data_IF_423190796679
#
_entry.id   IF_423190796679
#
_cell.length_a   1.000
_cell.length_b   1.000
_cell.length_c   1.000
_cell.angle_alpha   90.00
_cell.angle_beta   90.00
_cell.angle_gamma   90.00
#
_symmetry.space_group_name_H-M   'P 1'
#
loop_
_entity.id
_entity.type
_entity.pdbx_description
1 polymer ?
#
# COMPACT_ATOMS: atom_id res chain seq x y z
N UNK A 1 9.27 6.50 -35.97
CA UNK A 1 8.38 5.75 -35.24
C UNK A 1 9.86 5.25 -34.15
N UNK A 2 9.69 5.70 -33.29
CA UNK A 2 11.16 5.47 -31.89
C UNK A 2 10.11 4.73 -30.93
N UNK A 3 10.86 2.75 -31.54
CA UNK A 3 10.18 2.12 -30.62
C UNK A 3 10.76 1.86 -29.32
N UNK A 4 10.13 2.62 -28.39
CA UNK A 4 11.01 2.53 -26.77
C UNK A 4 10.69 1.06 -26.66
N UNK A 5 11.65 0.00 -26.35
CA UNK A 5 11.72 -1.22 -26.00
C UNK A 5 12.05 -1.06 -24.64
N UNK A 6 10.75 -0.84 -23.90
CA UNK A 6 10.64 -1.42 -22.74
C UNK A 6 10.86 -3.15 -22.54
N UNK A 7 11.79 -3.31 -22.09
CA UNK A 7 12.51 -4.31 -21.88
C UNK A 7 12.36 -4.63 -20.49
N UNK A 8 11.40 -5.07 -19.87
CA UNK A 8 11.17 -5.73 -18.59
C UNK A 8 12.15 -6.92 -18.51
N UNK A 9 12.86 -6.39 -16.91
CA UNK A 9 13.45 -7.66 -17.11
C UNK A 9 12.94 -9.05 -16.81
N UNK A 10 13.93 -9.68 -17.43
CA UNK A 10 13.62 -11.42 -17.57
C UNK A 10 13.38 -11.53 -16.01
N UNK A 11 13.67 -11.28 -15.17
CA UNK A 11 13.25 -11.80 -13.60
C UNK A 11 12.58 -11.03 -12.64
N UNK A 12 11.46 -9.99 -13.57
CA UNK A 12 10.75 -9.35 -12.70
C UNK A 12 9.39 -10.13 -12.24
N UNK A 13 9.26 -10.82 -13.21
CA UNK A 13 8.01 -11.35 -12.98
C UNK A 13 8.16 -13.04 -11.52
N UNK A 14 9.24 -13.79 -12.14
CA UNK A 14 9.71 -14.45 -10.96
C UNK A 14 9.83 -13.73 -9.65
N UNK A 15 10.03 -12.40 -8.81
CA UNK A 15 10.45 -11.38 -7.96
C UNK A 15 8.65 -11.29 -7.51
N UNK A 16 7.93 -11.08 -8.45
CA UNK A 16 6.57 -10.80 -8.43
C UNK A 16 5.75 -11.86 -7.87
N UNK A 17 6.11 -13.05 -8.59
CA UNK A 17 5.06 -14.26 -7.88
C UNK A 17 5.64 -14.45 -6.56
N UNK A 18 7.31 -14.01 -6.52
CA UNK A 18 7.41 -14.77 -5.02
C UNK A 18 6.95 -13.30 -3.99
N UNK A 19 6.48 -12.09 -4.35
CA UNK A 19 6.31 -11.53 -3.75
C UNK A 19 4.76 -11.60 -3.65
N UNK A 20 3.64 -12.08 -3.96
CA UNK A 20 2.66 -12.46 -4.31
C UNK A 20 2.42 -13.89 -3.44
N UNK A 21 3.15 -14.94 -3.35
CA UNK A 21 3.37 -16.06 -2.17
C UNK A 21 3.58 -15.02 -0.95
N UNK A 22 4.40 -14.36 -0.85
CA UNK A 22 4.53 -13.74 0.49
C UNK A 22 4.03 -12.76 0.74
N UNK A 23 3.34 -11.58 0.57
CA UNK A 23 1.82 -11.17 0.80
C UNK A 23 0.90 -12.10 1.59
N UNK A 24 0.80 -13.02 1.06
CA UNK A 24 -0.69 -13.86 1.00
C UNK A 24 0.05 -14.43 2.23
N UNK A 25 0.73 -15.35 2.46
CA UNK A 25 1.19 -15.98 3.84
C UNK A 25 1.46 -14.88 5.10
N UNK A 26 1.36 -13.43 4.66
CA UNK A 26 1.77 -12.47 5.76
C UNK A 26 0.07 -12.20 6.52
N UNK A 27 0.20 -12.12 7.99
CA UNK A 27 -0.84 -11.57 8.59
C UNK A 27 -1.06 -10.36 8.67
N UNK A 28 -1.82 -9.55 8.01
CA UNK A 28 -2.37 -8.07 8.17
C UNK A 28 -3.80 -7.54 9.33
N UNK A 29 -3.47 -6.59 10.32
CA UNK A 29 -4.24 -6.26 10.88
C UNK A 29 -4.33 -5.37 10.83
N UNK A 30 -6.17 -5.26 10.36
CA UNK A 30 -7.15 -4.21 10.07
C UNK A 30 -6.59 -2.49 11.27
N UNK A 31 -6.24 -1.87 10.60
CA UNK A 31 -6.16 -0.54 11.55
C UNK A 31 -7.52 0.64 11.51
N UNK A 32 -8.50 -0.63 12.91
CA UNK A 32 -9.65 0.33 13.11
C UNK A 32 -9.71 1.79 13.17
N UNK A 33 -8.77 2.27 13.78
CA UNK A 33 -9.12 4.11 14.59
C UNK A 33 -8.62 4.83 13.03
N UNK A 34 -8.02 3.87 11.92
CA UNK A 34 -8.11 4.82 10.66
C UNK A 34 -9.46 4.32 9.71
N UNK A 35 -10.46 3.41 9.88
CA UNK A 35 -11.50 3.04 9.40
C UNK A 35 -12.51 4.51 8.48
N UNK A 36 -12.27 5.40 9.11
CA UNK A 36 -13.12 6.05 8.48
C UNK A 36 -12.34 7.30 7.39
N UNK A 37 -10.86 7.58 7.77
CA UNK A 37 -10.26 8.55 7.15
C UNK A 37 -9.16 8.19 6.36
N UNK A 38 -8.78 6.62 6.85
CA UNK A 38 -7.04 6.05 5.61
C UNK A 38 -7.29 4.82 6.14
N UNK A 39 -8.29 4.10 5.16
CA UNK A 39 -8.25 2.59 5.92
C UNK A 39 -7.55 1.89 5.28
N UNK A 40 -6.38 1.12 6.02
CA UNK A 40 -5.08 0.47 5.83
C UNK A 40 -5.05 -0.99 6.76
N UNK A 41 -4.73 -1.65 6.13
CA UNK A 41 -3.94 -2.87 7.34
C UNK A 41 -2.90 -2.96 7.19
N UNK A 42 -2.00 -3.19 8.40
CA UNK A 42 -0.39 -3.21 8.65
C UNK A 42 -0.22 -4.55 9.34
N UNK A 43 1.35 -4.66 9.16
CA UNK A 43 1.76 -5.97 9.87
C UNK A 43 3.30 -5.38 9.88
N UNK A 44 3.61 -6.46 11.68
CA UNK A 44 4.73 -5.92 12.21
C UNK A 44 5.86 -6.61 12.05
N UNK A 45 6.97 -6.59 12.43
CA UNK A 45 8.28 -7.87 12.98
C UNK A 45 7.40 -8.48 13.56
N UNK A 46 6.85 -8.93 14.39
CA UNK A 46 6.00 -9.44 15.45
C UNK A 46 5.08 -10.57 14.95
N UNK A 47 4.55 -9.93 13.68
CA UNK A 47 3.80 -11.12 12.46
C UNK A 47 4.11 -11.61 11.35
N UNK A 48 5.52 -11.61 11.35
CA UNK A 48 6.33 -12.47 10.11
C UNK A 48 7.63 -12.74 10.50
N UNK A 49 8.09 -13.57 9.69
CA UNK A 49 9.61 -13.72 9.72
C UNK A 49 10.62 -12.28 9.63
N UNK A 50 11.51 -12.23 10.42
CA UNK A 50 12.36 -11.06 9.77
C UNK A 50 13.07 -11.27 8.30
N UNK A 51 13.11 -12.18 7.78
CA UNK A 51 13.14 -12.32 6.36
C UNK A 51 12.47 -12.04 5.36
N UNK A 52 11.10 -12.03 5.83
CA UNK A 52 10.02 -12.11 5.13
C UNK A 52 9.63 -10.29 4.93
N UNK A 53 9.87 -9.39 5.91
CA UNK A 53 9.67 -8.11 6.46
C UNK A 53 10.84 -7.78 5.91
N UNK A 54 11.98 -7.91 5.57
CA UNK A 54 12.85 -7.55 4.29
C UNK A 54 12.76 -7.46 3.86
N UNK A 55 12.17 -8.83 2.74
CA UNK A 55 11.97 -8.49 1.65
C UNK A 55 10.69 -7.83 1.31
N UNK A 56 10.10 -7.48 2.08
CA UNK A 56 8.77 -6.08 1.50
C UNK A 56 9.30 -5.12 1.26
N UNK A 57 10.10 -4.96 2.37
CA UNK A 57 10.80 -3.54 1.99
C UNK A 57 11.62 -3.06 1.24
N UNK A 58 12.68 -4.00 0.70
CA UNK A 58 14.04 -4.54 -0.32
C UNK A 58 12.50 -3.97 -1.38
N UNK A 59 11.70 -4.53 -1.55
CA UNK A 59 10.59 -4.65 -2.66
C UNK A 59 9.61 -3.18 -2.74
N UNK A 60 9.94 -2.90 -1.80
CA UNK A 60 9.00 -0.76 -1.64
C UNK A 60 10.53 -0.02 -2.01
N UNK A 61 11.59 -0.57 -1.68
CA UNK A 61 12.64 0.29 -1.83
C UNK A 61 12.50 0.06 -3.60
N UNK A 62 12.79 -0.72 -4.15
CA UNK A 62 13.48 -0.83 -5.25
C UNK A 62 12.30 -0.30 -6.22
N UNK A 63 11.14 -1.01 -6.00
CA UNK A 63 9.84 -0.63 -7.14
C UNK A 63 8.55 0.31 -7.23
N UNK A 64 9.08 0.59 -5.56
CA UNK A 64 8.19 1.95 -5.29
C UNK A 64 8.30 3.94 -5.85
N UNK A 65 6.96 4.10 -6.06
CA UNK A 65 7.39 5.64 -6.67
C UNK A 65 6.86 6.38 -5.36
N UNK A 66 7.44 7.49 -5.37
CA UNK A 66 7.31 8.66 -4.06
C UNK A 66 6.15 9.37 -4.37
N UNK A 67 5.21 9.24 -3.53
CA UNK A 67 3.58 10.07 -3.53
C UNK A 67 3.95 10.79 -2.33
N UNK A 68 2.96 12.32 -2.21
CA UNK A 68 2.99 12.80 -1.42
C UNK A 68 1.48 11.89 -0.02
N UNK A 69 1.93 12.15 0.93
CA UNK A 69 0.83 11.87 2.28
C UNK A 69 0.67 12.75 2.66
N UNK A 70 0.08 14.06 3.26
CA UNK A 70 -0.48 15.25 4.01
C UNK A 70 0.57 15.98 3.13
N UNK A 71 1.52 16.95 4.50
CA UNK A 71 2.83 17.27 4.33
C UNK A 71 3.68 16.87 3.61
N UNK A 72 3.67 15.36 4.11
CA UNK A 72 5.16 14.75 3.53
C UNK A 72 5.37 13.63 2.65
N UNK A 73 6.30 13.07 2.11
CA UNK A 73 6.23 12.32 0.91
C UNK A 73 6.35 10.48 1.64
N UNK A 74 6.16 10.01 0.94
CA UNK A 74 5.99 8.24 0.83
C UNK A 74 6.10 7.40 -0.37
N UNK A 75 7.09 6.28 -0.08
CA UNK A 75 7.48 5.52 -1.23
C UNK A 75 6.46 4.66 -1.32
N UNK A 76 5.28 4.10 -2.05
CA UNK A 76 3.99 3.39 -2.60
C UNK A 76 5.08 2.53 -3.42
N UNK A 77 5.27 1.09 -3.14
CA UNK A 77 5.10 0.19 -4.18
C UNK A 77 3.61 -0.52 -4.53
N UNK A 78 2.88 -0.34 -5.69
CA UNK A 78 1.89 -0.79 -6.18
C UNK A 78 1.77 -2.18 -6.66
N UNK A 79 1.20 -3.05 -6.31
CA UNK A 79 1.18 -4.47 -6.36
C UNK A 79 -0.19 -4.70 -6.31
N UNK A 80 -0.31 -5.73 -7.66
CA UNK A 80 -1.97 -5.99 -7.88
C UNK A 80 -3.35 -4.99 -7.41
N UNK A 81 -3.73 -5.23 -7.09
CA UNK A 81 -5.07 -4.14 -6.18
C UNK A 81 -4.65 -3.17 -4.91
N UNK A 82 -3.33 -3.38 -4.33
CA UNK A 82 -2.72 -2.86 -3.38
C UNK A 82 -1.51 -1.93 -3.32
N UNK A 83 -1.75 -1.07 -2.63
CA UNK A 83 -0.08 -0.18 -2.66
C UNK A 83 0.31 -0.37 -0.85
N UNK A 84 1.56 -0.11 -0.93
CA UNK A 84 2.51 -0.80 0.46
C UNK A 84 3.32 0.08 0.33
N UNK A 85 3.50 0.56 1.81
CA UNK A 85 4.77 1.72 2.21
C UNK A 85 5.27 1.28 3.70
N UNK A 86 6.17 1.46 4.18
CA UNK A 86 6.59 1.37 5.31
C UNK A 86 7.07 2.33 6.40
N UNK A 87 7.09 2.34 7.82
CA UNK A 87 6.91 3.82 8.53
C UNK A 87 8.35 3.10 9.24
N UNK A 88 9.58 3.77 8.98
CA UNK A 88 10.85 4.07 9.59
C UNK A 88 12.18 4.19 8.19
N UNK A 89 13.05 4.15 8.56
CA UNK A 89 14.40 4.79 8.04
C UNK A 89 15.04 3.53 7.83
N UNK A 90 14.89 2.95 6.32
CA UNK A 90 15.80 1.77 6.06
C UNK A 90 16.93 1.90 5.79
N UNK A 91 17.74 3.07 5.28
CA UNK A 91 19.05 3.35 5.37
C UNK A 91 19.60 3.88 6.85
N UNK A 92 18.94 3.99 7.70
CA UNK A 92 19.42 4.62 9.31
C UNK A 92 20.76 3.59 9.32
N UNK A 93 21.28 4.61 10.49
CA UNK A 93 22.66 3.88 10.77
C UNK A 93 21.77 3.86 12.39
N UNK A 94 21.26 4.05 12.74
CA UNK A 94 20.27 3.63 13.96
C UNK A 94 18.86 2.68 13.67
N UNK A 95 19.59 1.43 14.31
CA UNK A 95 18.32 0.27 14.47
C UNK A 95 16.95 0.86 15.07
N UNK A 96 16.68 1.67 15.52
CA UNK A 96 15.65 1.93 16.47
C UNK A 96 14.55 2.91 15.15
N UNK A 97 15.50 3.42 14.35
CA UNK A 97 14.48 3.74 13.80
C UNK A 97 14.35 3.48 12.05
N UNK A 98 14.64 1.96 12.06
CA UNK A 98 14.34 0.95 10.67
C UNK A 98 13.07 0.43 10.52
N UNK A 99 12.53 0.62 9.63
CA UNK A 99 10.96 0.08 9.44
C UNK A 99 10.84 -0.80 10.34
N UNK A 100 9.80 -0.87 11.11
CA UNK A 100 8.89 -1.69 12.14
C UNK A 100 7.57 -2.27 11.46
N UNK A 101 7.06 -1.12 10.83
CA UNK A 101 5.41 -1.65 10.60
C UNK A 101 5.60 -1.21 8.64
N UNK A 102 5.03 -2.24 8.49
CA UNK A 102 4.40 -1.62 6.97
C UNK A 102 2.87 -1.93 6.67
N UNK A 103 2.67 -0.98 5.85
CA UNK A 103 1.15 -0.54 5.98
C UNK A 103 1.11 -1.40 4.47
N UNK A 104 -0.77 -2.07 4.13
CA UNK A 104 -1.29 -1.90 3.16
C UNK A 104 -2.45 -0.67 2.60
N UNK A 105 -3.11 -0.63 1.45
CA UNK A 105 -4.16 -0.02 1.24
C UNK A 105 -4.89 -0.47 -0.02
N UNK A 106 -6.13 -0.83 -0.34
CA UNK A 106 -6.87 -0.57 -1.35
C UNK A 106 -6.63 0.52 -2.49
N UNK A 107 -6.03 0.30 -3.50
CA UNK A 107 -5.98 1.25 -4.83
C UNK A 107 -7.49 1.85 -5.14
N UNK A 108 -7.99 1.10 -5.29
CA UNK A 108 -9.48 1.38 -4.75
C UNK A 108 -10.14 1.66 -3.78
N UNK A 109 -10.49 2.91 -3.58
CA UNK A 109 -10.61 3.28 -2.21
C UNK A 109 -12.20 2.02 -2.07
N UNK A 110 -13.49 2.07 -3.17
CA UNK A 110 -14.18 1.21 -2.86
C UNK A 110 -14.17 0.02 -1.96
N UNK A 111 -12.32 -0.88 -2.73
CA UNK A 111 -12.76 -2.17 -1.91
C UNK A 111 -12.23 -1.95 -0.42
N UNK A 112 -12.18 -1.19 0.48
CA UNK A 112 -12.16 -0.80 1.97
C UNK A 112 -13.24 -0.86 2.60
N UNK A 113 -14.17 -1.79 1.82
CA UNK A 113 -15.47 -1.97 2.67
C UNK A 113 -15.55 -3.45 2.71
N UNK A 114 -14.60 -4.38 2.34
CA UNK A 114 -14.51 -5.79 2.12
C UNK A 114 -13.53 -5.24 3.86
N UNK A 115 -13.11 -4.36 4.31
CA UNK A 115 -12.35 -4.33 5.76
C UNK A 115 -13.40 -3.80 6.61
N UNK A 116 -14.25 -3.36 6.71
CA UNK A 116 -15.34 -2.91 7.69
C UNK A 116 -16.92 -3.40 7.62
N UNK A 117 -17.75 -4.53 6.36
CA UNK A 117 -18.64 -5.07 6.64
C UNK A 117 -19.03 -6.13 7.39
N UNK A 118 -18.07 -6.20 8.11
CA UNK A 118 -18.46 -7.42 9.40
C UNK A 118 -18.29 -6.59 10.54
N UNK A 119 -18.46 -5.04 10.68
CA UNK A 119 -19.04 -4.80 11.97
C UNK A 119 -20.03 -3.38 11.62
N UNK A 120 -20.06 -3.01 10.21
CA UNK A 120 -20.69 -1.61 9.76
C UNK A 120 -21.76 -2.53 9.24
N UNK A 121 -23.22 -1.66 9.29
CA UNK A 121 -24.10 -1.66 8.34
C UNK A 121 -23.83 -1.27 7.06
N UNK A 122 -24.77 -1.91 5.98
CA UNK A 122 -24.99 -1.90 4.46
C UNK A 122 -24.59 -0.55 4.41
N UNK A 123 -25.68 0.55 4.71
CA UNK A 123 -25.43 1.76 5.01
C UNK A 123 -24.38 2.66 5.72
N UNK A 124 -24.04 2.49 6.26
CA UNK A 124 -22.69 2.56 6.52
C UNK A 124 -21.63 2.64 6.08
N UNK A 125 -21.50 1.84 5.34
CA UNK A 125 -20.12 1.22 4.09
C UNK A 125 -20.85 2.46 3.32
N UNK A 126 -22.01 2.80 2.55
CA UNK A 126 -22.65 3.06 1.21
C UNK A 126 -21.94 4.80 1.33
N UNK A 127 -22.55 5.26 3.19
CA UNK A 127 -22.19 6.54 3.14
C UNK A 127 -20.71 7.02 3.75
N UNK A 128 -20.13 5.83 4.19
CA UNK A 128 -18.38 5.76 4.01
C UNK A 128 -17.71 5.85 3.24
N UNK A 129 -18.40 5.01 2.09
CA UNK A 129 -17.90 5.09 0.85
C UNK A 129 -17.44 5.93 0.11
N UNK A 130 -18.52 6.63 -0.39
CA UNK A 130 -18.64 8.38 -0.75
C UNK A 130 -17.40 9.21 -0.33
N UNK A 131 -17.30 9.17 1.30
CA UNK A 131 -16.51 10.05 2.24
C UNK A 131 -14.63 9.84 1.40
N UNK A 132 -14.77 7.99 1.65
CA UNK A 132 -13.37 7.88 0.81
C UNK A 132 -12.54 8.33 -0.40
N UNK A 133 -14.23 8.25 -1.31
CA UNK A 133 -14.10 8.70 -2.53
C UNK A 133 -13.26 10.33 -2.89
N UNK A 134 -13.86 11.28 -1.98
CA UNK A 134 -13.41 12.81 -1.83
C UNK A 134 -12.32 12.70 -1.58
N UNK A 135 -12.02 11.83 -0.22
CA UNK A 135 -10.50 11.96 0.36
C UNK A 135 -9.43 12.22 -0.27
N UNK A 136 -9.47 10.64 -1.30
CA UNK A 136 -8.51 10.37 -2.71
C UNK A 136 -8.87 11.48 -3.83
N UNK A 137 -9.67 12.05 -3.95
CA UNK A 137 -9.73 13.19 -4.88
C UNK A 137 -8.82 14.57 -4.62
N UNK A 138 -8.90 14.79 -3.07
CA UNK A 138 -8.32 15.46 -2.44
C UNK A 138 -6.63 15.39 -2.49
N UNK A 139 -6.53 14.28 -1.97
CA UNK A 139 -4.92 13.38 -1.64
C UNK A 139 -4.06 13.08 -2.51
N UNK A 140 -4.26 12.51 -4.04
CA UNK A 140 -3.64 12.27 -5.03
C UNK A 140 -3.00 13.92 -5.45
N UNK A 141 -2.05 13.48 -6.12
CA UNK A 141 -0.88 14.38 -6.68
C UNK A 141 -1.40 13.83 -8.25
N UNK A 142 -2.97 13.14 -8.70
CA UNK A 142 -2.82 12.60 -9.51
C UNK A 142 -3.75 14.18 -10.76
N UNK A 143 -3.25 14.20 -12.15
CA UNK A 143 -3.79 14.97 -12.88
C UNK A 143 -5.18 14.57 -12.82
N UNK A 144 -6.83 15.18 -12.65
CA UNK A 144 -7.54 15.12 -13.13
C UNK A 144 -7.55 14.16 -14.36
N UNK A 145 -8.19 12.93 -14.26
CA UNK A 145 -8.32 12.67 -15.77
C UNK A 145 -9.36 12.94 -16.17
N UNK A 146 -8.99 13.77 -17.10
CA UNK A 146 -10.20 14.42 -18.44
C UNK A 146 -10.77 13.44 -19.00
N UNK A 147 -12.03 12.74 -18.41
CA UNK A 147 -12.79 12.26 -19.31
C UNK A 147 -13.79 12.65 -20.46
N UNK A 148 -13.60 12.92 -21.71
CA UNK A 148 -14.08 13.54 -22.53
C UNK A 148 -15.55 13.28 -22.33
#
# INVERSE_FOLDING_TARGET
MLGISSKIPERLPDEMEGFARLIERTKWKFAWTYARTYPHEYMTKALCSSEDHARIIDCIERYGVIERFGDSHRKYFYFEERKYWHMGEPDSEDSEKWPNVINRTWVDVRCHAANVNHRWTAEEVELQTRLWEIQLEKSTDRPKSDTP
#
